data_IF_777292555542
#
_entry.id   IF_777292555542
#
_cell.length_a   1.000
_cell.length_b   1.000
_cell.length_c   1.000
_cell.angle_alpha   90.00
_cell.angle_beta   90.00
_cell.angle_gamma   90.00
#
_symmetry.space_group_name_H-M   'P 1'
#
loop_
_entity.id
_entity.type
_entity.pdbx_description
1 polymer ?
#
# COMPACT_ATOMS: atom_id res chain seq x y z
N UNK A 1 14.17 -16.03 0.47
CA UNK A 1 13.69 -14.67 0.94
C UNK A 1 13.27 -13.58 -0.48
N UNK A 2 12.53 -13.10 -0.79
CA UNK A 2 12.38 -12.35 -1.52
C UNK A 2 12.54 -10.57 -1.32
N UNK A 3 13.15 -9.82 -1.76
CA UNK A 3 12.96 -8.44 -1.08
C UNK A 3 12.42 -7.59 -2.08
N UNK A 4 11.24 -6.82 -1.86
CA UNK A 4 10.61 -5.87 -3.29
C UNK A 4 11.20 -4.66 -2.94
N UNK A 5 12.05 -4.11 -4.29
CA UNK A 5 11.67 -2.19 -3.63
C UNK A 5 10.99 -1.47 -4.43
N UNK A 6 11.37 -0.49 -4.08
CA UNK A 6 9.95 0.91 -4.35
C UNK A 6 9.64 0.69 -5.76
N UNK A 7 10.36 0.16 -6.60
CA UNK A 7 10.46 0.36 -8.03
C UNK A 7 9.52 -0.64 -8.27
N UNK A 8 9.03 -1.77 -7.65
CA UNK A 8 8.56 -3.11 -7.67
C UNK A 8 9.39 -4.55 -8.36
N UNK A 9 10.89 -3.85 -8.22
CA UNK A 9 11.86 -4.88 -8.73
C UNK A 9 12.09 -6.10 -7.00
N UNK A 10 12.27 -7.07 -7.74
CA UNK A 10 12.17 -8.35 -7.05
C UNK A 10 13.98 -8.93 -6.56
N UNK A 11 14.18 -8.68 -5.55
CA UNK A 11 15.53 -9.75 -5.23
C UNK A 11 15.68 -10.89 -4.46
N UNK A 12 16.37 -11.71 -5.13
CA UNK A 12 16.02 -13.04 -4.11
C UNK A 12 17.34 -13.26 -3.17
N UNK A 13 16.74 -13.37 -1.95
CA UNK A 13 18.53 -12.97 -1.04
C UNK A 13 18.17 -14.24 -0.17
N UNK A 14 19.07 -14.70 0.81
CA UNK A 14 18.93 -15.71 1.68
C UNK A 14 18.54 -15.34 2.59
N UNK A 15 17.60 -15.76 3.41
CA UNK A 15 17.07 -14.96 4.73
C UNK A 15 18.30 -15.78 6.06
N UNK A 16 18.39 -14.73 7.20
CA UNK A 16 19.55 -14.85 8.18
C UNK A 16 18.71 -14.84 9.46
N UNK A 17 17.11 -13.62 9.33
CA UNK A 17 16.59 -13.30 10.85
C UNK A 17 15.38 -13.32 10.17
N UNK A 18 14.72 -14.42 11.85
CA UNK A 18 13.34 -14.30 12.20
C UNK A 18 12.82 -12.38 12.40
N UNK A 19 11.29 -12.80 12.26
CA UNK A 19 10.38 -11.66 12.47
C UNK A 19 9.58 -11.81 13.12
N UNK A 20 9.37 -11.52 14.61
CA UNK A 20 8.27 -11.62 15.32
C UNK A 20 7.52 -10.49 15.75
N UNK A 21 6.17 -10.63 16.37
CA UNK A 21 5.02 -9.91 16.08
C UNK A 21 4.06 -9.73 15.17
N UNK A 22 4.24 -10.66 13.59
CA UNK A 22 3.56 -10.54 12.43
C UNK A 22 1.68 -10.90 13.34
N UNK A 23 0.94 -10.27 12.77
CA UNK A 23 -0.90 -11.06 12.72
C UNK A 23 -0.83 -11.37 11.39
N UNK A 24 -2.11 -12.39 11.42
CA UNK A 24 -2.97 -12.08 9.95
C UNK A 24 -3.64 -10.64 9.64
N UNK A 25 -3.43 -10.06 8.58
CA UNK A 25 -3.87 -8.92 8.21
C UNK A 25 -4.56 -9.08 6.73
N UNK A 26 -4.45 -10.18 5.72
CA UNK A 26 -4.88 -10.19 4.95
C UNK A 26 -4.72 -11.71 4.15
N UNK A 27 -5.84 -12.17 3.10
CA UNK A 27 -5.43 -12.83 2.15
C UNK A 27 -5.43 -12.89 0.79
N UNK A 28 -4.43 -13.28 -0.30
CA UNK A 28 -4.88 -13.22 -1.38
C UNK A 28 -4.96 -14.65 -2.09
N UNK A 29 -5.97 -14.20 -3.09
CA UNK A 29 -5.91 -15.43 -4.08
C UNK A 29 -5.06 -15.39 -5.42
N UNK A 30 -4.37 -16.44 -5.29
CA UNK A 30 -3.45 -16.60 -6.45
C UNK A 30 -2.63 -17.79 -7.00
N UNK A 31 -2.25 -18.20 -7.80
CA UNK A 31 -1.56 -19.52 -8.02
C UNK A 31 -0.01 -20.05 -7.09
N UNK A 32 0.11 -20.82 -7.20
CA UNK A 32 1.57 -21.26 -6.21
C UNK A 32 2.40 -20.67 -7.38
N UNK A 33 2.44 -20.83 -8.97
CA UNK A 33 2.86 -20.70 -9.63
C UNK A 33 3.28 -19.20 -9.90
N UNK A 34 2.73 -18.34 -9.68
CA UNK A 34 2.74 -17.01 -9.54
C UNK A 34 3.49 -16.58 -8.52
N UNK A 35 2.99 -17.26 -7.55
CA UNK A 35 3.76 -16.68 -6.13
C UNK A 35 5.52 -16.90 -6.40
N UNK A 36 6.03 -18.09 -6.67
CA UNK A 36 7.31 -18.90 -7.47
C UNK A 36 7.41 -18.22 -8.23
N UNK A 37 7.18 -17.12 -9.41
CA UNK A 37 7.47 -17.30 -10.27
C UNK A 37 8.06 -15.69 -9.85
N UNK A 38 7.02 -14.89 -8.98
CA UNK A 38 7.36 -13.67 -8.47
C UNK A 38 8.29 -13.67 -7.23
N UNK A 39 8.52 -14.38 -6.16
CA UNK A 39 8.83 -14.49 -5.11
C UNK A 39 10.14 -15.43 -4.96
N UNK A 40 10.30 -16.51 -6.09
CA UNK A 40 11.00 -17.38 -5.90
C UNK A 40 10.91 -18.28 -5.26
N UNK A 41 11.31 -19.62 -5.05
CA UNK A 41 11.02 -20.70 -4.06
C UNK A 41 10.50 -20.10 -2.75
N UNK A 42 10.05 -21.16 -2.17
CA UNK A 42 9.20 -20.91 -0.52
C UNK A 42 10.37 -21.14 0.28
N UNK A 43 10.57 -20.05 1.40
CA UNK A 43 11.51 -20.42 2.21
C UNK A 43 10.88 -21.28 3.55
N UNK A 44 12.09 -22.27 3.39
CA UNK A 44 11.49 -23.49 4.32
C UNK A 44 12.32 -23.14 5.70
N UNK A 45 11.44 -23.18 7.10
CA UNK A 45 12.62 -23.12 8.19
C UNK A 45 13.67 -24.45 8.08
N UNK A 46 15.18 -24.10 7.97
CA UNK A 46 16.05 -25.10 8.25
C UNK A 46 16.27 -25.03 9.69
N UNK A 47 15.77 -26.91 10.12
CA UNK A 47 15.79 -27.50 11.07
C UNK A 47 17.05 -27.78 11.63
N UNK A 48 17.86 -27.30 12.62
CA UNK A 48 19.62 -26.65 13.14
C UNK A 48 19.48 -28.17 12.92
N UNK A 49 18.69 -29.41 13.47
CA UNK A 49 19.11 -31.08 13.54
C UNK A 49 18.54 -31.43 12.70
N UNK A 50 18.82 -31.70 11.42
CA UNK A 50 19.32 -32.56 10.68
C UNK A 50 17.89 -33.46 10.51
N UNK A 51 16.78 -33.10 10.73
CA UNK A 51 15.67 -33.40 10.31
C UNK A 51 15.26 -33.00 9.24
N UNK A 52 14.61 -33.29 8.61
CA UNK A 52 13.31 -32.92 7.13
C UNK A 52 12.80 -31.94 8.05
N UNK A 53 12.73 -30.39 7.03
CA UNK A 53 11.81 -29.52 7.60
C UNK A 53 10.62 -30.19 7.76
N UNK A 54 9.92 -29.47 8.52
CA UNK A 54 8.72 -29.68 9.57
C UNK A 54 7.59 -29.53 8.32
N UNK A 55 6.30 -30.66 8.11
CA UNK A 55 6.44 -30.80 6.59
C UNK A 55 4.74 -29.72 6.57
N UNK A 56 5.08 -28.74 7.24
CA UNK A 56 3.64 -28.13 7.88
C UNK A 56 3.05 -27.37 7.19
N UNK A 57 4.01 -26.68 6.92
CA UNK A 57 3.14 -25.02 5.84
C UNK A 57 3.94 -24.46 4.47
N UNK A 58 3.70 -24.14 3.21
CA UNK A 58 4.36 -23.61 2.73
C UNK A 58 4.46 -22.17 3.04
N UNK A 59 5.74 -21.41 2.60
CA UNK A 59 5.94 -19.95 3.41
C UNK A 59 6.77 -18.89 2.24
N UNK A 60 6.35 -18.05 2.07
CA UNK A 60 7.23 -17.05 1.66
C UNK A 60 8.02 -15.79 3.08
N UNK A 61 8.86 -15.46 3.09
CA UNK A 61 9.44 -14.56 3.72
C UNK A 61 9.87 -13.45 2.58
N UNK A 62 9.02 -12.15 2.65
CA UNK A 62 8.91 -11.04 2.01
C UNK A 62 9.66 -9.89 2.77
N UNK A 63 10.27 -9.20 2.24
CA UNK A 63 10.65 -7.97 2.44
C UNK A 63 10.39 -6.79 2.08
N UNK A 64 9.48 -5.82 2.46
CA UNK A 64 8.56 -5.12 1.96
C UNK A 64 9.10 -3.50 1.96
N UNK A 65 9.28 -2.31 1.48
CA UNK A 65 9.59 -1.17 1.87
C UNK A 65 8.48 -0.95 2.88
N UNK A 66 7.29 -1.20 2.96
CA UNK A 66 7.06 -0.82 4.23
C UNK A 66 6.85 -1.65 5.60
N UNK A 67 7.97 -3.07 5.41
CA UNK A 67 8.09 -4.09 6.71
C UNK A 67 7.58 -5.63 5.46
N UNK A 68 8.18 -6.26 6.57
CA UNK A 68 8.03 -7.67 6.65
C UNK A 68 6.98 -8.47 6.59
N UNK A 69 6.67 -8.90 5.02
CA UNK A 69 5.78 -9.98 5.33
C UNK A 69 6.02 -11.94 5.53
N UNK A 70 4.82 -12.42 5.67
CA UNK A 70 4.62 -13.60 5.45
C UNK A 70 3.76 -13.94 4.47
N UNK A 71 3.57 -14.58 3.61
CA UNK A 71 2.59 -15.39 2.76
C UNK A 71 2.61 -16.42 2.45
N UNK A 72 1.54 -17.55 3.11
CA UNK A 72 1.23 -19.06 3.96
C UNK A 72 0.09 -19.58 3.00
N UNK A 73 0.35 -20.74 3.20
CA UNK A 73 -0.64 -21.38 3.01
C UNK A 73 -0.54 -23.20 4.11
N UNK A 74 -1.29 -23.63 4.83
CA UNK A 74 -0.75 -24.25 5.73
C UNK A 74 -1.17 -25.66 4.64
N UNK A 75 -1.61 -25.70 3.46
CA UNK A 75 -1.04 -27.21 2.88
C UNK A 75 0.39 -26.94 2.44
N UNK A 76 0.84 -28.80 2.25
CA UNK A 76 2.28 -28.40 1.95
C UNK A 76 2.76 -28.19 0.40
N UNK A 77 4.07 -28.25 0.33
CA UNK A 77 4.46 -27.68 -1.12
C UNK A 77 4.39 -28.82 -2.06
N UNK A 78 4.24 -30.10 -1.56
CA UNK A 78 3.91 -31.77 -2.44
C UNK A 78 2.36 -30.83 -3.10
N UNK A 79 1.70 -30.61 -2.14
CA UNK A 79 0.06 -30.18 -3.01
C UNK A 79 -0.01 -29.34 -4.14
N UNK A 80 0.78 -28.18 -3.77
CA UNK A 80 1.12 -27.19 -4.98
C UNK A 80 1.84 -27.83 -6.13
N UNK A 81 2.58 -28.49 -6.10
CA UNK A 81 3.55 -28.80 -7.11
C UNK A 81 2.73 -29.50 -8.38
N UNK A 82 1.86 -30.31 -7.14
CA UNK A 82 0.55 -31.01 -7.98
C UNK A 82 -0.25 -30.21 -8.94
N UNK A 83 -0.69 -28.92 -9.04
CA UNK A 83 -1.86 -27.90 -9.11
C UNK A 83 -0.94 -26.68 -8.92
N UNK A 84 0.18 -26.30 -9.98
CA UNK A 84 0.81 -24.93 -9.93
C UNK A 84 0.28 -24.25 -9.87
N UNK A 85 -1.11 -24.03 -11.21
CA UNK A 85 -1.32 -23.04 -12.28
C UNK A 85 -2.66 -22.83 -11.16
N UNK A 86 -3.13 -23.82 -10.27
CA UNK A 86 -4.32 -23.59 -9.16
C UNK A 86 -4.80 -22.51 -8.24
N UNK A 87 -5.70 -21.46 -8.53
CA UNK A 87 -5.92 -20.62 -7.48
C UNK A 87 -6.23 -20.88 -6.37
N UNK A 88 -5.25 -20.49 -5.14
CA UNK A 88 -5.51 -20.81 -3.69
C UNK A 88 -5.90 -19.53 -3.03
N UNK A 89 -6.22 -19.71 -1.92
CA UNK A 89 -6.16 -18.52 -0.91
C UNK A 89 -5.22 -18.64 -0.11
N UNK A 90 -4.46 -17.48 -0.24
CA UNK A 90 -3.10 -17.60 0.97
C UNK A 90 -3.23 -16.44 1.77
N UNK A 91 -2.30 -17.05 2.70
CA UNK A 91 -2.30 -15.93 4.24
C UNK A 91 -1.39 -14.68 3.85
N UNK A 92 -1.35 -13.57 4.42
CA UNK A 92 -0.60 -12.62 4.42
C UNK A 92 -0.83 -12.15 6.27
N UNK A 93 0.53 -12.78 6.47
CA UNK A 93 0.82 -12.29 8.04
C UNK A 93 1.68 -10.84 7.79
N UNK A 94 1.49 -9.77 8.51
CA UNK A 94 2.53 -8.77 8.78
C UNK A 94 2.17 -7.95 10.23
N UNK A 95 2.87 -7.05 10.34
CA UNK A 95 3.01 -5.83 11.70
C UNK A 95 1.91 -5.13 11.52
N UNK A 96 1.76 -4.44 10.00
CA UNK A 96 0.72 -3.47 9.93
C UNK A 96 0.55 -3.65 8.79
N UNK A 97 -0.60 -2.90 8.25
CA UNK A 97 -1.31 -2.97 6.79
C UNK A 97 -0.85 -2.19 5.88
N UNK A 98 0.45 -1.58 6.14
CA UNK A 98 0.68 -0.88 4.87
C UNK A 98 2.12 -1.80 4.23
N UNK A 99 2.08 -2.94 4.55
CA UNK A 99 3.12 -4.24 3.58
C UNK A 99 2.01 -4.30 2.26
N UNK A 100 0.57 -4.41 2.73
CA UNK A 100 -0.68 -5.11 1.63
C UNK A 100 -0.84 -4.66 0.36
N UNK A 101 -0.50 -3.26 -0.03
CA UNK A 101 -0.58 -2.90 -1.14
C UNK A 101 0.31 -3.74 -1.93
N UNK A 102 1.65 -3.43 -1.46
CA UNK A 102 3.04 -3.95 -1.64
C UNK A 102 2.61 -5.71 -2.85
N UNK A 103 2.30 -6.22 -1.42
CA UNK A 103 1.73 -7.92 -1.80
C UNK A 103 0.79 -8.09 -3.51
N UNK A 104 -0.04 -7.38 -2.72
CA UNK A 104 -1.10 -6.90 -3.93
C UNK A 104 -0.64 -6.47 -5.84
N UNK A 105 -0.14 -5.77 -5.74
CA UNK A 105 0.64 -5.47 -6.94
C UNK A 105 1.46 -6.49 -7.32
N UNK A 106 2.76 -6.72 -6.28
CA UNK A 106 3.55 -7.41 -7.02
C UNK A 106 2.66 -9.22 -7.27
N UNK A 107 1.56 -9.54 -6.73
CA UNK A 107 0.91 -10.58 -7.23
C UNK A 107 0.04 -10.67 -8.53
N UNK A 108 -0.99 -9.24 -7.86
CA UNK A 108 -2.14 -9.34 -8.90
C UNK A 108 -1.76 -8.39 -10.16
N UNK A 109 -1.13 -7.65 -9.92
CA UNK A 109 -0.67 -6.33 -10.91
C UNK A 109 -1.19 -4.99 -10.46
N UNK A 110 -2.48 -5.55 -9.41
CA UNK A 110 -3.41 -4.02 -9.24
C UNK A 110 -2.89 -4.07 -7.44
N UNK A 111 -3.11 -2.66 -7.15
CA UNK A 111 -3.32 -2.69 -5.52
C UNK A 111 -5.10 -2.15 -5.18
N UNK A 112 -6.18 -2.45 -6.51
CA UNK A 112 -7.29 -1.95 -6.54
C UNK A 112 -8.32 -3.29 -5.18
N UNK A 113 -7.91 -4.77 -5.46
CA UNK A 113 -8.43 -5.64 -4.71
C UNK A 113 -7.87 -5.77 -2.59
N UNK A 114 -6.43 -5.23 -2.56
CA UNK A 114 -6.21 -5.45 -1.58
C UNK A 114 -6.66 -4.79 0.17
N UNK A 115 -7.93 -3.90 -0.17
CA UNK A 115 -8.80 -3.84 1.05
C UNK A 115 -9.67 -4.98 1.02
N UNK A 116 -10.31 -5.73 -0.12
CA UNK A 116 -11.56 -6.81 0.04
C UNK A 116 -10.56 -7.92 1.03
N UNK A 117 -9.30 -8.25 0.29
CA UNK A 117 -8.76 -9.14 1.57
C UNK A 117 -8.73 -9.20 2.83
N UNK A 118 -8.93 -8.06 3.38
CA UNK A 118 -9.05 -7.82 4.81
C UNK A 118 -10.07 -8.38 5.19
N UNK A 119 -11.38 -8.14 4.84
CA UNK A 119 -12.64 -8.35 5.14
C UNK A 119 -12.53 -9.17 6.57
N UNK A 120 -12.24 -10.21 6.24
CA UNK A 120 -12.57 -11.45 7.74
C UNK A 120 -11.62 -11.54 8.61
N UNK A 121 -10.67 -10.31 8.13
CA UNK A 121 -9.96 -9.67 9.41
C UNK A 121 -10.04 -8.84 10.00
N UNK A 122 -10.96 -7.65 9.89
CA UNK A 122 -11.61 -6.71 10.20
C UNK A 122 -11.15 -5.90 11.73
N UNK A 123 -10.79 -6.98 12.39
CA UNK A 123 -10.59 -7.21 14.10
C UNK A 123 -9.05 -6.17 14.30
N UNK A 124 -8.05 -6.26 13.29
CA UNK A 124 -7.21 -5.91 13.55
C UNK A 124 -6.39 -4.46 12.57
N UNK A 125 -7.53 -4.28 11.24
CA UNK A 125 -7.74 -3.36 9.96
C UNK A 125 -8.83 -2.03 10.46
N UNK A 126 -8.61 -1.49 10.20
CA UNK A 126 -9.71 -0.37 9.89
C UNK A 126 -9.44 0.07 8.36
N UNK A 127 -10.56 1.38 8.08
CA UNK A 127 -10.12 1.82 6.64
C UNK A 127 -9.25 2.98 6.31
N UNK A 128 -9.35 3.70 7.83
CA UNK A 128 -8.10 4.82 7.80
C UNK A 128 -6.72 3.80 7.94
N UNK A 129 -6.60 2.87 8.35
CA UNK A 129 -5.37 2.29 8.42
C UNK A 129 -4.97 1.79 7.02
N UNK A 130 -6.03 0.87 6.37
CA UNK A 130 -5.55 0.39 4.79
C UNK A 130 -5.09 2.03 3.92
N UNK A 131 -6.58 3.00 4.53
CA UNK A 131 -5.64 4.44 3.93
C UNK A 131 -4.44 4.68 3.56
N UNK A 132 -4.16 4.99 4.85
CA UNK A 132 -2.63 4.59 5.30
C UNK A 132 -1.45 4.17 4.47
N UNK A 133 -1.55 2.77 4.95
CA UNK A 133 -0.88 2.02 3.79
C UNK A 133 -0.97 1.93 2.59
N UNK A 134 -1.75 2.52 1.90
CA UNK A 134 -2.22 3.30 0.46
C UNK A 134 -1.25 4.13 0.43
N UNK A 135 -1.14 5.03 1.12
CA UNK A 135 -0.77 6.35 1.00
C UNK A 135 0.97 5.78 1.10
N UNK A 136 1.29 5.48 1.85
CA UNK A 136 2.96 5.12 2.64
C UNK A 136 3.31 4.17 0.94
N UNK A 137 2.39 3.61 0.19
CA UNK A 137 3.12 2.75 -0.94
C UNK A 137 3.12 3.82 -1.94
N UNK A 138 1.75 4.51 -1.93
CA UNK A 138 2.05 5.80 -3.20
C UNK A 138 3.41 6.42 -2.69
N UNK A 139 3.50 7.18 -1.47
CA UNK A 139 4.44 8.07 -1.19
C UNK A 139 6.30 7.22 -1.38
N UNK A 140 6.52 6.25 -1.35
CA UNK A 140 7.78 5.26 -1.44
C UNK A 140 7.33 4.95 -2.94
N UNK A 141 6.12 4.58 -3.71
CA UNK A 141 6.71 4.29 -5.61
C UNK A 141 6.85 5.94 -5.77
N UNK A 142 6.32 7.33 -5.42
CA UNK A 142 6.53 8.54 -6.08
C UNK A 142 8.10 8.54 -6.11
N UNK A 143 8.72 8.09 -5.10
CA UNK A 143 10.20 8.59 -5.04
C UNK A 143 11.04 7.14 -6.11
N UNK A 144 10.45 6.42 -5.77
CA UNK A 144 11.11 5.41 -6.61
C UNK A 144 11.08 5.46 -8.04
N UNK A 145 9.71 6.02 -8.70
CA UNK A 145 10.27 6.70 -9.86
C UNK A 145 11.00 7.89 -10.27
N UNK A 146 10.50 8.99 -8.80
CA UNK A 146 11.49 9.90 -9.46
C UNK A 146 13.22 9.38 -9.46
N UNK A 147 13.61 8.83 -8.92
CA UNK A 147 14.88 8.42 -8.56
C UNK A 147 15.39 7.57 -10.45
N UNK A 148 14.01 6.59 -10.70
CA UNK A 148 14.56 5.95 -11.31
C UNK A 148 14.48 7.25 -13.19
N UNK A 149 13.77 8.07 -13.03
CA UNK A 149 13.71 9.31 -13.74
C UNK A 149 15.57 10.04 -13.62
N UNK A 150 15.63 9.82 -12.66
CA UNK A 150 17.30 10.76 -12.37
C UNK A 150 18.60 9.52 -13.13
N UNK A 151 18.32 8.42 -13.09
CA UNK A 151 19.43 7.73 -13.89
C UNK A 151 19.07 7.44 -15.26
N UNK A 152 18.47 8.56 -16.12
CA UNK A 152 17.82 8.90 -17.52
C UNK A 152 18.27 10.50 -17.89
N UNK A 153 19.27 10.18 -19.17
CA UNK A 153 19.67 11.72 -19.64
C UNK A 153 18.48 12.76 -19.32
N UNK A 154 18.50 13.66 -18.86
CA UNK A 154 17.73 14.90 -18.54
C UNK A 154 16.82 15.18 -19.71
N UNK A 155 17.10 14.69 -20.76
CA UNK A 155 16.88 15.27 -22.20
C UNK A 155 15.70 13.99 -22.20
N UNK A 156 16.00 12.98 -22.29
CA UNK A 156 15.40 11.99 -22.82
C UNK A 156 13.97 12.49 -22.60
N UNK A 157 12.87 10.94 -23.36
CA UNK A 157 11.78 10.93 -22.92
C UNK A 157 11.27 9.77 -21.84
N UNK A 158 12.27 9.10 -22.01
CA UNK A 158 12.11 8.20 -20.71
C UNK A 158 12.78 8.76 -18.90
N UNK A 159 13.18 10.27 -19.20
CA UNK A 159 13.08 10.89 -17.95
C UNK A 159 11.94 11.59 -17.45
N UNK A 160 11.89 12.70 -18.60
CA UNK A 160 10.23 13.05 -19.10
C UNK A 160 9.14 12.36 -18.37
N UNK A 161 9.21 10.73 -18.71
CA UNK A 161 8.04 9.87 -18.68
C UNK A 161 7.95 9.76 -17.14
N UNK A 162 8.78 9.38 -16.69
CA UNK A 162 9.04 8.69 -15.30
C UNK A 162 9.05 9.91 -14.17
N UNK A 163 9.77 11.19 -14.15
CA UNK A 163 9.37 12.66 -13.39
C UNK A 163 7.75 13.01 -13.97
N UNK A 164 6.96 13.05 -14.88
CA UNK A 164 5.63 13.14 -14.85
C UNK A 164 4.87 11.84 -13.94
N UNK A 165 5.02 10.67 -14.48
CA UNK A 165 4.38 9.47 -13.22
C UNK A 165 4.61 10.09 -11.64
N UNK A 166 5.68 10.06 -11.42
CA UNK A 166 6.26 10.41 -9.86
C UNK A 166 5.18 11.57 -9.36
N UNK A 167 5.31 12.84 -10.16
CA UNK A 167 4.39 13.95 -9.84
C UNK A 167 2.91 13.50 -9.81
N UNK A 168 2.20 12.46 -10.53
CA UNK A 168 1.15 12.16 -11.15
C UNK A 168 1.09 10.79 -9.61
N UNK A 169 1.85 10.16 -9.10
CA UNK A 169 1.12 9.40 -7.74
C UNK A 169 1.33 10.24 -6.59
N UNK A 170 2.61 10.98 -6.44
CA UNK A 170 2.88 12.08 -5.42
C UNK A 170 1.11 12.89 -5.27
N UNK A 171 0.60 13.46 -6.24
CA UNK A 171 -0.84 13.91 -6.40
C UNK A 171 -1.88 13.00 -5.71
N UNK A 172 -1.78 11.49 -5.84
CA UNK A 172 -2.68 10.76 -5.50
C UNK A 172 -1.94 9.95 -4.14
N UNK A 173 -1.10 10.50 -3.67
CA UNK A 173 -1.02 10.30 -2.42
C UNK A 173 -1.62 11.52 -1.19
N UNK A 174 -1.15 13.11 -2.12
CA UNK A 174 -1.42 13.87 -1.46
C UNK A 174 -3.15 13.59 -1.13
N UNK A 175 -4.13 13.50 -2.23
CA UNK A 175 -5.44 13.48 -2.01
C UNK A 175 -6.30 12.41 -1.25
N UNK A 176 -5.46 11.50 -0.86
CA UNK A 176 -5.63 9.98 0.07
C UNK A 176 -5.41 10.69 1.69
N UNK A 177 -4.03 11.28 1.75
CA UNK A 177 -3.75 12.00 2.72
C UNK A 177 -4.46 12.97 3.69
N UNK A 178 -4.99 13.89 2.74
CA UNK A 178 -6.04 14.82 2.83
C UNK A 178 -7.46 14.33 3.57
N UNK A 179 -7.60 12.93 3.00
CA UNK A 179 -9.40 12.35 3.44
C UNK A 179 -8.74 11.79 5.06
N UNK A 180 -7.47 11.23 4.80
CA UNK A 180 -6.90 10.48 6.26
C UNK A 180 -6.48 11.52 7.08
N UNK A 181 -6.59 12.47 7.28
CA UNK A 181 -6.08 13.84 7.97
C UNK A 181 -7.40 14.14 8.49
N UNK A 182 -8.42 14.39 7.42
CA UNK A 182 -9.80 15.12 8.08
C UNK A 182 -10.27 14.14 9.17
N UNK A 183 -10.24 13.03 8.65
CA UNK A 183 -11.06 11.73 9.66
C UNK A 183 -10.43 11.53 10.69
N UNK A 184 -8.80 11.73 10.56
CA UNK A 184 -8.01 11.63 12.15
C UNK A 184 -8.20 12.95 13.00
N UNK A 185 -8.86 14.14 12.16
CA UNK A 185 -9.01 15.51 13.06
C UNK A 185 -10.51 15.54 13.57
N UNK A 186 -11.73 15.04 13.08
CA UNK A 186 -12.54 14.78 13.33
C UNK A 186 -12.67 13.60 14.48
N UNK A 187 -11.91 12.77 14.80
CA UNK A 187 -12.03 11.58 15.39
C UNK A 187 -10.92 11.71 16.83
N UNK A 188 -10.07 12.96 16.89
CA UNK A 188 -8.70 13.07 17.45
C UNK A 188 -9.60 14.25 18.66
N UNK A 189 -8.96 13.43 19.95
CA UNK A 189 -8.94 14.07 21.43
C UNK A 189 -8.43 15.73 21.14
N UNK A 190 -8.53 16.23 22.23
CA UNK A 190 -8.23 17.48 22.39
C UNK A 190 -6.13 17.64 22.68
N UNK A 191 -5.52 16.77 22.89
CA UNK A 191 -4.29 16.27 23.68
C UNK A 191 -3.88 16.08 22.11
N UNK A 192 -4.14 15.86 21.08
CA UNK A 192 -3.46 15.25 20.10
C UNK A 192 -4.08 16.51 18.84
N UNK A 193 -5.18 17.11 18.98
CA UNK A 193 -5.72 18.01 18.13
C UNK A 193 -4.49 19.61 18.56
N UNK A 194 -3.95 19.31 19.98
CA UNK A 194 -3.27 20.77 20.46
C UNK A 194 -1.72 20.37 19.87
N UNK A 195 -1.08 19.18 19.90
CA UNK A 195 0.08 18.53 19.53
C UNK A 195 0.46 18.87 18.00
N UNK A 196 -0.96 18.48 17.48
CA UNK A 196 -0.64 18.96 15.55
C UNK A 196 -0.82 20.16 15.29
N UNK A 197 -1.61 21.21 15.98
CA UNK A 197 -1.60 22.48 15.54
C UNK A 197 -0.50 22.75 16.13
N UNK A 198 0.47 22.66 17.18
CA UNK A 198 1.80 22.80 17.33
C UNK A 198 2.87 22.31 16.79
N UNK A 199 3.11 21.38 15.74
CA UNK A 199 4.03 20.73 15.06
C UNK A 199 5.14 21.49 14.70
N UNK A 200 6.25 21.47 14.49
CA UNK A 200 7.22 22.47 14.35
C UNK A 200 7.24 22.08 12.53
N UNK A 201 7.59 23.43 11.75
CA UNK A 201 7.91 23.15 10.33
C UNK A 201 9.21 21.54 10.10
N UNK A 202 8.94 20.67 9.39
CA UNK A 202 9.71 19.75 9.36
C UNK A 202 10.98 20.38 8.41
N UNK A 203 11.63 19.83 9.32
CA UNK A 203 13.48 19.83 8.42
C UNK A 203 14.23 18.75 7.81
N UNK A 204 14.48 19.29 6.74
CA UNK A 204 15.08 17.72 6.01
C UNK A 204 16.29 17.43 6.38
N UNK A 205 16.91 17.38 7.57
CA UNK A 205 18.17 16.92 8.25
C UNK A 205 17.89 15.37 8.62
N UNK A 206 18.40 14.38 8.07
CA UNK A 206 18.53 13.27 8.57
C UNK A 206 17.80 12.08 8.98
N UNK A 207 16.37 12.49 7.91
CA UNK A 207 15.38 11.49 7.89
C UNK A 207 15.10 11.05 6.32
N UNK A 208 14.43 9.84 6.56
CA UNK A 208 14.21 8.82 5.26
C UNK A 208 12.89 10.05 4.37
N UNK A 209 13.11 10.11 3.03
CA UNK A 209 12.11 10.78 2.43
C UNK A 209 10.65 10.79 2.32
N UNK A 210 10.11 9.42 3.00
CA UNK A 210 8.70 9.36 2.63
C UNK A 210 8.30 9.48 4.62
N UNK A 211 9.25 9.49 5.40
CA UNK A 211 9.17 10.10 6.86
C UNK A 211 9.30 11.63 7.17
N UNK A 212 9.68 11.98 5.83
CA UNK A 212 9.73 13.53 5.95
C UNK A 212 8.34 14.13 5.17
N UNK A 213 7.86 13.47 3.74
CA UNK A 213 6.84 13.92 3.35
C UNK A 213 5.55 13.75 4.35
N UNK A 214 5.58 12.35 5.21
CA UNK A 214 4.12 12.06 6.00
C UNK A 214 4.02 13.60 6.95
N UNK A 215 5.50 13.84 7.37
CA UNK A 215 5.44 14.63 8.74
C UNK A 215 4.87 16.71 7.70
N UNK A 216 5.68 16.59 6.50
CA UNK A 216 5.56 17.85 5.61
C UNK A 216 4.31 17.98 5.57
N UNK A 217 3.51 16.96 4.85
CA UNK A 217 2.11 17.31 4.98
C UNK A 217 1.25 16.97 6.15
N UNK A 218 1.21 16.58 7.30
CA UNK A 218 0.69 16.64 8.64
C UNK A 218 1.13 18.43 8.82
N UNK A 219 1.91 18.68 8.15
CA UNK A 219 2.56 20.44 8.72
C UNK A 219 1.56 21.40 8.06
N UNK A 220 1.73 21.14 7.08
CA UNK A 220 0.70 21.73 6.06
C UNK A 220 -0.81 21.97 5.82
N UNK A 221 -1.02 20.20 5.89
CA UNK A 221 -2.91 20.35 6.35
C UNK A 221 -3.32 20.16 7.95
N UNK A 222 -2.78 21.66 8.40
CA UNK A 222 -3.40 21.71 10.04
C UNK A 222 -4.67 22.23 9.66
N UNK A 223 -5.92 21.36 9.95
CA UNK A 223 -6.63 22.19 10.52
C UNK A 223 -6.63 22.91 11.54
N UNK A 224 -7.68 24.01 11.12
CA UNK A 224 -8.16 25.36 11.94
C UNK A 224 -8.33 25.12 13.54
N UNK A 225 -7.96 25.62 14.55
CA UNK A 225 -7.84 25.08 15.89
C UNK A 225 -9.49 25.36 16.39
N UNK A 226 -10.12 25.99 15.66
CA UNK A 226 -11.27 26.22 16.29
C UNK A 226 -12.67 24.97 16.18
N UNK A 227 -12.32 24.03 15.18
CA UNK A 227 -13.61 23.85 14.53
C UNK A 227 -13.18 22.23 14.99
N UNK A 228 -14.02 21.61 16.14
CA UNK A 228 -13.58 19.86 15.93
C UNK A 228 -14.40 19.08 14.93
N UNK A 229 -15.15 19.89 13.97
CA UNK A 229 -15.86 19.43 12.88
C UNK A 229 -16.11 20.85 11.68
N UNK A 230 -15.05 20.68 10.78
CA UNK A 230 -14.71 22.16 10.05
C UNK A 230 -15.91 21.55 9.04
N UNK A 231 -16.27 20.78 8.52
CA UNK A 231 -17.70 21.00 7.73
C UNK A 231 -18.55 20.13 8.20
N UNK A 232 -18.67 20.15 9.49
CA UNK A 232 -20.51 20.27 10.28
C UNK A 232 -21.05 18.81 10.17
N UNK A 233 -19.88 18.19 10.90
CA UNK A 233 -20.58 16.70 10.64
C UNK A 233 -19.34 15.48 11.37
N UNK A 234 -19.71 14.13 11.62
CA UNK A 234 -18.67 13.37 11.39
C UNK A 234 -18.63 12.55 9.85
N UNK A 235 -17.02 12.74 10.04
CA UNK A 235 -16.28 12.45 8.33
C UNK A 235 -16.89 11.07 7.66
N UNK A 236 -17.51 11.43 6.61
CA UNK A 236 -17.76 10.03 5.84
C UNK A 236 -16.98 9.64 4.86
N UNK A 237 -15.96 8.75 5.75
CA UNK A 237 -14.71 8.71 4.86
C UNK A 237 -15.24 7.78 3.80
N UNK A 238 -15.95 7.02 3.46
CA UNK A 238 -16.66 5.96 2.15
C UNK A 238 -16.89 7.23 1.37
N UNK A 239 -17.63 8.17 1.59
CA UNK A 239 -18.35 9.10 0.91
C UNK A 239 -16.90 10.03 0.05
N UNK A 240 -15.94 10.35 0.85
CA UNK A 240 -15.02 11.07 0.77
C UNK A 240 -14.31 9.93 -0.48
N UNK A 241 -13.95 9.13 -0.57
CA UNK A 241 -13.39 8.21 -0.92
C UNK A 241 -13.70 7.83 -2.48
N UNK A 242 -15.23 8.05 -2.48
CA UNK A 242 -16.54 7.81 -3.40
C UNK A 242 -15.85 9.47 -4.03
N UNK A 243 -16.29 10.48 -3.68
CA UNK A 243 -15.81 11.45 -3.88
C UNK A 243 -14.64 11.76 -5.11
N UNK A 244 -13.91 11.40 -4.44
CA UNK A 244 -12.25 11.64 -4.82
C UNK A 244 -12.33 10.79 -5.78
N UNK A 245 -12.95 9.33 -6.17
CA UNK A 245 -12.72 8.45 -7.04
C UNK A 245 -13.62 9.13 -8.32
N UNK A 246 -14.69 9.85 -8.43
CA UNK A 246 -15.22 10.76 -9.21
C UNK A 246 -14.41 11.58 -9.96
N UNK A 247 -13.82 12.22 -9.07
CA UNK A 247 -12.93 13.41 -9.02
C UNK A 247 -12.00 13.03 -10.34
N UNK A 248 -11.05 12.23 -9.61
CA UNK A 248 -10.07 11.09 -10.73
C UNK A 248 -10.55 10.90 -12.28
N UNK A 249 -12.00 10.00 -12.18
CA UNK A 249 -12.13 10.03 -13.29
C UNK A 249 -12.68 11.20 -14.81
N UNK A 250 -12.70 12.38 -13.71
CA UNK A 250 -13.08 13.35 -15.09
C UNK A 250 -11.72 14.08 -14.83
N UNK A 251 -10.94 13.59 -14.08
CA UNK A 251 -9.64 14.44 -14.50
C UNK A 251 -8.51 13.71 -15.25
N UNK A 252 -8.66 12.19 -15.55
CA UNK A 252 -8.19 11.45 -16.24
C UNK A 252 -8.83 12.01 -17.60
N UNK A 253 -9.97 11.97 -17.62
CA UNK A 253 -10.17 12.49 -18.90
C UNK A 253 -9.76 13.34 -19.85
N UNK A 254 -9.99 14.68 -18.49
CA UNK A 254 -8.86 16.31 -18.94
C UNK A 254 -7.91 15.99 -19.63
N UNK A 255 -7.25 15.33 -18.50
CA UNK A 255 -5.18 15.19 -19.03
C UNK A 255 -4.94 14.14 -20.00
N UNK A 256 -5.64 13.09 -19.98
CA UNK A 256 -5.31 12.56 -21.13
C UNK A 256 -6.27 12.56 -21.69
N UNK A 257 -6.66 13.49 -23.21
CA UNK A 257 -7.82 13.92 -24.06
C UNK A 257 -7.80 12.44 -25.27
N UNK A 258 -8.58 11.30 -25.82
CA UNK A 258 -8.66 10.64 -26.40
C UNK A 258 -7.59 10.47 -27.54
N UNK A 259 -7.06 12.24 -28.36
CA UNK A 259 -6.50 12.24 -29.14
C UNK A 259 -4.82 11.26 -29.14
N UNK A 260 -4.17 12.30 -27.25
CA UNK A 260 -2.98 11.47 -27.39
C UNK A 260 -3.03 10.00 -27.51
N UNK A 261 -1.57 9.64 -28.14
CA UNK A 261 -1.53 8.55 -28.42
C UNK A 261 -0.10 7.63 -27.83
N UNK A 262 0.34 6.81 -27.71
CA UNK A 262 2.00 6.41 -27.26
C UNK A 262 1.70 5.30 -25.91
N UNK A 263 3.20 5.18 -25.26
CA UNK A 263 2.92 4.41 -23.88
C UNK A 263 3.23 5.07 -22.46
N UNK A 264 3.64 6.41 -23.34
CA UNK A 264 3.52 7.29 -21.93
C UNK A 264 2.05 7.37 -21.31
N UNK A 265 0.79 7.47 -22.44
CA UNK A 265 -0.67 7.92 -22.45
C UNK A 265 -0.85 6.29 -21.56
N UNK A 266 -0.64 5.19 -22.13
CA UNK A 266 -1.50 3.86 -21.68
C UNK A 266 -0.92 3.88 -19.92
N UNK A 267 0.41 3.86 -19.60
CA UNK A 267 1.18 3.95 -17.98
C UNK A 267 0.02 4.53 -17.37
N UNK A 268 -0.25 6.00 -17.61
CA UNK A 268 -0.60 7.05 -17.08
C UNK A 268 -2.67 6.72 -16.73
N UNK A 269 -3.25 5.90 -17.92
CA UNK A 269 -4.22 5.99 -17.90
C UNK A 269 -4.30 4.57 -16.83
N UNK A 270 -3.24 3.20 -16.92
CA UNK A 270 -3.69 2.68 -16.08
C UNK A 270 -3.32 2.80 -14.47
N UNK A 271 -2.49 3.88 -14.20
CA UNK A 271 -2.25 4.25 -13.02
C UNK A 271 -3.82 5.22 -12.34
N UNK A 272 -3.91 5.62 -13.09
CA UNK A 272 -5.78 6.27 -12.83
C UNK A 272 -6.66 5.10 -12.28
N UNK A 273 -6.78 4.47 -13.64
CA UNK A 273 -7.55 3.37 -13.69
C UNK A 273 -7.67 2.53 -12.24
N UNK A 274 -6.53 2.18 -11.91
CA UNK A 274 -6.11 1.72 -11.06
C UNK A 274 -6.30 2.88 -9.45
N UNK A 275 -5.96 3.69 -9.39
CA UNK A 275 -5.92 4.45 -8.25
C UNK A 275 -7.68 4.48 -7.84
N UNK A 276 -8.18 4.57 -9.04
CA UNK A 276 -9.73 4.69 -8.89
C UNK A 276 -10.43 3.97 -8.42
N UNK A 277 -10.15 1.99 -8.63
CA UNK A 277 -10.32 0.84 -8.60
C UNK A 277 -10.14 0.59 -6.90
N UNK A 278 -8.75 1.43 -6.17
CA UNK A 278 -8.42 1.10 -5.10
C UNK A 278 -9.53 1.76 -4.45
N UNK A 279 -9.59 3.50 -5.11
CA UNK A 279 -10.33 3.72 -4.08
C UNK A 279 -12.08 3.61 -3.59
N UNK A 280 -12.47 3.07 -5.09
CA UNK A 280 -13.58 2.59 -4.52
C UNK A 280 -13.39 1.65 -3.74
N UNK A 281 -12.91 0.29 -4.14
CA UNK A 281 -12.40 -0.64 -3.22
C UNK A 281 -12.61 -0.23 -1.87
N UNK A 282 -11.71 0.08 -1.21
CA UNK A 282 -11.24 0.72 -0.10
C UNK A 282 -12.81 1.46 0.75
N UNK A 283 -13.50 2.14 -0.12
CA UNK A 283 -14.82 3.02 0.36
C UNK A 283 -15.76 1.40 0.41
N UNK A 284 -15.86 0.52 -0.20
CA UNK A 284 -16.68 0.07 -0.48
C UNK A 284 -16.44 -1.49 0.49
N UNK A 285 -15.12 -1.33 0.83
CA UNK A 285 -14.89 -3.09 1.86
C UNK A 285 -15.67 -2.69 2.92
N UNK A 286 -16.36 -3.69 3.80
CA UNK A 286 -17.17 -3.62 4.64
C UNK A 286 -16.17 -3.80 5.94
N UNK A 287 -15.60 -2.91 6.35
CA UNK A 287 -14.80 -2.36 7.10
C UNK A 287 -15.13 -1.52 8.47
N UNK A 288 -14.35 -1.07 9.86
CA UNK A 288 -14.67 0.11 10.65
C UNK A 288 -14.04 1.30 9.83
N UNK A 289 -14.48 2.39 10.27
CA UNK A 289 -13.54 3.37 9.60
C UNK A 289 -12.25 3.50 10.73
N UNK A 290 -12.46 3.89 12.07
CA UNK A 290 -11.44 3.69 12.83
C UNK A 290 -11.50 2.51 14.29
N UNK A 291 -10.66 2.44 15.06
CA UNK A 291 -10.61 1.71 16.05
C UNK A 291 -11.61 1.54 16.84
N UNK A 292 -12.01 2.97 17.47
CA UNK A 292 -13.48 3.19 18.68
C UNK A 292 -14.38 2.24 18.17
N UNK A 293 -14.78 2.38 16.97
CA UNK A 293 -16.40 1.97 15.88
C UNK A 293 -16.05 0.11 15.67
N UNK A 294 -14.81 -0.40 16.37
CA UNK A 294 -15.14 -1.78 15.92
C UNK A 294 -15.32 -2.42 17.83
N UNK A 295 -15.57 -1.81 18.80
CA UNK A 295 -16.18 -2.02 20.00
C UNK A 295 -17.62 -2.39 20.36
N UNK A 296 -17.83 -1.98 19.17
CA UNK A 296 -20.04 -2.27 19.66
C UNK A 296 -20.45 -3.65 19.23
#
# INVERSE_FOLDING_TARGET
MAVLGDDLDIQHTPCTTSHDGMTLRGTVRTSYEVLTSRFGPPTFPQVDDGGLPAEDSTLWLIDTPAGRVHVHNWLDVTYFLKRPAAETRWSIQATDDAALPWIYKSVTGSTAAFSAGVHEFSRYSTRVSLARGYVTYLVQRMIALRERGERYDQGSREHRHQIELSRHVGHMALQVQQIVHDVEWAYADDADRRRWTTLPMPQLADEPESQHWHRWTRWTYRPVPTDSRPEGGDPDLVGMLRRRARDQVRFRDRILPANHRGPTREGKVELYDEHIGTLLTLADTALPDTVEQSRS
#
